data_IF_215879879442
#
_entry.id   IF_215879879442
#
_cell.length_a   1.000
_cell.length_b   1.000
_cell.length_c   1.000
_cell.angle_alpha   90.00
_cell.angle_beta   90.00
_cell.angle_gamma   90.00
#
_symmetry.space_group_name_H-M   'P 1'
#
loop_
_entity.id
_entity.type
_entity.pdbx_description
1 polymer ?
#
# COMPACT_ATOMS: atom_id res chain seq x y z
N UNK A 1 -7.37 -34.89 -2.41
CA UNK A 1 -6.79 -36.20 -1.58
C UNK A 1 -8.47 -36.82 -1.24
N UNK A 2 -8.10 -35.92 -0.04
CA UNK A 2 -9.70 -36.44 0.62
C UNK A 2 -11.34 -36.20 0.18
N UNK A 3 -11.59 -35.24 -1.00
CA UNK A 3 -12.34 -35.43 -1.47
C UNK A 3 -12.68 -35.96 -2.94
N UNK A 4 -11.67 -36.45 -3.43
CA UNK A 4 -11.66 -37.14 -4.69
C UNK A 4 -11.83 -38.39 -4.07
N UNK A 5 -11.55 -39.25 -2.77
CA UNK A 5 -11.71 -40.46 -1.79
C UNK A 5 -13.24 -40.60 -1.52
N UNK A 6 -13.74 -39.71 -1.07
CA UNK A 6 -15.15 -39.19 -0.63
C UNK A 6 -16.40 -39.26 -1.96
N UNK A 7 -15.82 -38.35 -3.07
CA UNK A 7 -16.48 -37.84 -4.08
C UNK A 7 -16.68 -38.77 -4.96
N UNK A 8 -16.84 -40.48 -5.16
CA UNK A 8 -16.03 -41.44 -6.16
C UNK A 8 -17.04 -41.86 -7.32
N UNK A 9 -18.30 -40.56 -7.46
CA UNK A 9 -19.19 -40.45 -8.39
C UNK A 9 -19.14 -39.36 -9.40
N UNK A 10 -18.16 -38.62 -8.83
CA UNK A 10 -18.21 -37.51 -9.64
C UNK A 10 -16.87 -37.16 -9.89
N UNK A 11 -16.43 -36.24 -10.89
CA UNK A 11 -14.94 -36.21 -11.86
C UNK A 11 -14.88 -34.74 -10.70
N UNK A 12 -13.80 -34.69 -10.45
CA UNK A 12 -13.44 -33.08 -9.87
C UNK A 12 -12.60 -32.65 -10.67
N UNK A 13 -12.20 -31.47 -11.22
CA UNK A 13 -11.70 -30.61 -12.13
C UNK A 13 -11.17 -29.64 -11.83
N UNK A 14 -10.03 -29.48 -11.33
CA UNK A 14 -9.11 -28.25 -10.98
C UNK A 14 -9.34 -27.13 -11.75
N UNK A 15 -9.49 -26.36 -11.36
CA UNK A 15 -9.53 -25.00 -11.63
C UNK A 15 -8.45 -23.93 -11.50
N UNK A 16 -8.20 -23.20 -12.09
CA UNK A 16 -6.80 -22.33 -11.44
C UNK A 16 -7.82 -20.84 -12.00
N UNK A 17 -7.36 -19.90 -10.96
CA UNK A 17 -7.98 -18.40 -11.09
C UNK A 17 -9.02 -18.54 -11.24
N UNK A 18 -9.57 -19.45 -11.63
CA UNK A 18 -11.63 -18.97 -11.61
C UNK A 18 -12.16 -18.31 -11.08
N UNK A 19 -12.16 -17.73 -9.45
CA UNK A 19 -12.64 -16.90 -8.73
C UNK A 19 -11.77 -15.71 -8.74
N UNK A 20 -10.85 -15.55 -9.02
CA UNK A 20 -9.92 -14.28 -9.32
C UNK A 20 -10.08 -13.40 -10.44
N UNK A 21 -10.63 -14.17 -11.40
CA UNK A 21 -10.89 -14.04 -12.64
C UNK A 21 -11.83 -13.12 -12.88
N UNK A 22 -13.55 -13.91 -11.99
CA UNK A 22 -14.72 -13.57 -11.86
C UNK A 22 -14.72 -12.23 -10.56
N UNK A 23 -13.73 -12.19 -10.10
CA UNK A 23 -13.23 -10.99 -9.01
C UNK A 23 -12.86 -9.16 -9.42
N UNK A 24 -12.36 -9.74 -10.83
CA UNK A 24 -11.44 -8.84 -11.03
C UNK A 24 -11.85 -7.40 -11.77
N UNK A 25 -13.16 -7.53 -12.30
CA UNK A 25 -13.59 -6.16 -12.72
C UNK A 25 -15.17 -6.38 -11.46
N UNK A 26 -14.58 -5.19 -10.78
CA UNK A 26 -15.80 -4.46 -9.71
C UNK A 26 -16.98 -4.08 -9.73
N UNK A 27 -18.22 -4.24 -9.75
CA UNK A 27 -19.27 -3.84 -9.61
C UNK A 27 -19.27 -2.30 -9.36
N UNK A 28 -19.98 -1.47 -9.53
CA UNK A 28 -20.39 -0.24 -8.97
C UNK A 28 -20.67 0.28 -7.94
N UNK A 29 -21.82 -0.77 -7.36
CA UNK A 29 -21.24 -0.48 -5.69
C UNK A 29 -20.23 -1.58 -4.48
N UNK A 30 -19.23 -2.26 -5.29
CA UNK A 30 -18.16 -2.84 -4.55
C UNK A 30 -16.91 -1.63 -5.10
N UNK A 31 -16.61 -1.13 -6.31
CA UNK A 31 -16.16 -0.29 -6.34
C UNK A 31 -16.79 1.29 -4.83
N UNK A 32 -17.49 1.72 -5.06
CA UNK A 32 -18.27 2.48 -3.79
C UNK A 32 -17.63 2.07 -2.58
N UNK A 33 -17.82 1.07 -2.58
CA UNK A 33 -17.25 0.09 -1.22
C UNK A 33 -15.87 0.65 -1.03
N UNK A 34 -15.07 0.33 -1.44
CA UNK A 34 -13.52 0.26 -2.09
C UNK A 34 -13.33 1.63 -1.89
N UNK A 35 -14.01 2.80 -1.98
CA UNK A 35 -13.17 3.95 -2.32
C UNK A 35 -13.77 4.68 -1.04
N UNK A 36 -14.58 4.12 -0.36
CA UNK A 36 -15.70 4.24 1.29
C UNK A 36 -14.57 3.60 2.10
N UNK A 37 -13.70 2.59 2.14
CA UNK A 37 -12.22 1.98 2.69
C UNK A 37 -11.74 2.97 2.69
N UNK A 38 -11.14 3.30 1.32
CA UNK A 38 -9.26 4.31 0.95
C UNK A 38 -9.95 5.86 1.89
N UNK A 39 -11.40 6.60 1.83
CA UNK A 39 -11.52 7.77 2.34
C UNK A 39 -11.48 7.60 3.84
N UNK A 40 -11.94 6.24 4.28
CA UNK A 40 -11.82 6.00 6.12
C UNK A 40 -10.12 5.91 6.16
N UNK A 41 -9.35 5.64 5.87
CA UNK A 41 -7.66 5.17 5.72
C UNK A 41 -7.42 6.55 5.66
N UNK A 42 -7.56 7.50 4.33
CA UNK A 42 -7.33 8.96 4.36
C UNK A 42 -7.70 9.93 5.67
N UNK A 43 -9.14 9.70 5.61
CA UNK A 43 -9.07 10.81 6.99
C UNK A 43 -8.34 10.27 8.63
N UNK A 44 -8.06 8.93 8.45
CA UNK A 44 -6.90 8.45 9.61
C UNK A 44 -5.58 8.67 9.52
N UNK A 45 -5.18 9.08 8.05
CA UNK A 45 -3.71 9.41 8.27
C UNK A 45 -3.99 10.66 8.31
N UNK A 46 -4.66 11.69 8.15
CA UNK A 46 -4.59 13.09 8.63
C UNK A 46 -4.36 13.17 10.01
N UNK A 47 -5.25 12.24 10.62
CA UNK A 47 -5.04 12.56 12.33
C UNK A 47 -3.69 11.97 12.58
N UNK A 48 -2.75 11.11 11.85
CA UNK A 48 -1.55 10.30 12.10
C UNK A 48 -0.27 11.86 11.65
N UNK A 49 -0.71 12.63 11.21
CA UNK A 49 0.21 14.09 10.54
C UNK A 49 -0.01 14.60 11.72
N UNK A 50 -0.60 14.86 12.73
CA UNK A 50 -0.66 15.48 13.92
C UNK A 50 -0.24 14.49 14.84
N UNK A 51 -0.03 13.53 15.01
CA UNK A 51 0.30 12.57 15.92
C UNK A 51 1.53 12.11 16.12
N UNK A 52 2.49 11.98 14.77
CA UNK A 52 3.33 11.93 14.49
C UNK A 52 4.86 13.10 14.77
N UNK A 53 5.54 12.37 15.70
CA UNK A 53 6.52 13.84 16.42
C UNK A 53 7.86 13.01 16.91
N UNK A 54 8.74 13.41 17.09
CA UNK A 54 10.27 12.65 17.25
C UNK A 54 9.77 12.02 18.62
N UNK A 55 10.45 11.03 19.41
CA UNK A 55 10.10 10.21 20.42
C UNK A 55 8.94 9.47 20.59
N UNK A 56 8.21 9.23 19.74
CA UNK A 56 7.25 8.36 19.27
C UNK A 56 7.86 6.86 18.30
N UNK A 57 7.45 5.75 18.86
CA UNK A 57 7.88 4.75 18.52
C UNK A 57 6.69 4.52 17.16
N UNK A 58 7.34 3.72 16.21
CA UNK A 58 7.17 3.70 14.84
C UNK A 58 5.76 2.67 15.36
N UNK A 59 5.54 1.66 16.13
CA UNK A 59 4.49 0.85 16.49
C UNK A 59 3.83 1.67 17.35
N UNK A 60 3.93 2.71 18.36
CA UNK A 60 2.72 3.96 18.57
C UNK A 60 2.23 3.77 17.58
N UNK A 61 2.68 4.64 16.62
CA UNK A 61 2.04 5.84 15.37
C UNK A 61 1.06 4.54 14.23
N UNK A 62 1.42 3.47 14.10
CA UNK A 62 0.48 2.11 13.49
C UNK A 62 -0.51 2.17 14.62
N UNK A 63 -0.47 1.36 15.61
CA UNK A 63 -1.56 1.50 16.97
C UNK A 63 -2.80 2.41 16.87
N UNK A 64 -1.69 3.51 17.02
CA UNK A 64 -2.79 4.75 16.75
C UNK A 64 -3.55 5.16 14.99
N UNK A 65 -2.89 4.83 14.14
CA UNK A 65 -3.99 4.65 12.76
C UNK A 65 -4.42 3.56 13.03
N UNK A 66 -4.20 2.44 13.39
CA UNK A 66 -5.11 1.46 13.60
C UNK A 66 -6.35 1.75 13.75
N UNK A 67 -6.18 2.33 15.34
CA UNK A 67 -7.54 2.72 16.28
C UNK A 67 -8.10 3.89 15.71
N UNK A 68 -7.55 4.69 14.47
CA UNK A 68 -8.20 5.63 13.99
C UNK A 68 -8.90 5.19 13.04
N UNK A 69 -8.25 3.96 11.91
CA UNK A 69 -8.66 3.66 11.40
C UNK A 69 -10.75 2.56 11.08
N UNK A 70 -10.42 1.90 13.21
CA UNK A 70 -11.47 1.96 13.43
C UNK A 70 -12.30 2.78 13.87
N UNK A 71 -12.07 3.79 14.64
CA UNK A 71 -13.31 4.80 15.44
C UNK A 71 -13.78 5.50 14.04
N UNK A 72 -13.20 5.37 12.64
CA UNK A 72 -14.13 5.54 11.56
C UNK A 72 -15.02 4.67 10.78
N UNK A 73 -14.84 3.21 11.48
CA UNK A 73 -15.98 2.66 11.07
C UNK A 73 -15.46 1.34 10.21
N UNK A 74 -13.88 1.31 10.12
CA UNK A 74 -13.55 0.10 9.78
C UNK A 74 -14.00 -1.47 10.33
N UNK A 75 -13.87 -2.70 9.23
CA UNK A 75 -13.92 -3.87 10.58
C UNK A 75 -12.69 -4.24 11.03
N UNK A 76 -11.47 -3.95 10.00
CA UNK A 76 -10.31 -4.42 10.93
C UNK A 76 -9.00 -3.14 9.74
N UNK A 77 -7.63 -3.61 9.95
CA UNK A 77 -6.79 -3.25 9.18
C UNK A 77 -6.97 -4.42 7.87
N UNK A 78 -6.49 -4.26 6.61
CA UNK A 78 -6.40 -4.99 5.78
C UNK A 78 -5.01 -6.21 5.76
N UNK A 79 -3.76 -5.54 6.07
CA UNK A 79 -2.48 -5.89 6.72
C UNK A 79 -1.49 -5.10 7.64
N UNK A 80 -1.27 -5.78 8.17
CA UNK A 80 -0.05 -5.19 9.50
C UNK A 80 0.19 -3.67 8.85
N UNK A 81 -0.02 -2.72 9.67
CA UNK A 81 0.38 -1.83 9.36
C UNK A 81 1.99 -1.28 9.19
N UNK A 82 2.40 -0.53 8.40
CA UNK A 82 4.13 -0.46 8.12
C UNK A 82 4.11 0.89 8.62
N UNK A 83 5.09 1.05 9.53
CA UNK A 83 5.88 2.36 10.27
C UNK A 83 7.33 2.18 10.10
N UNK A 84 7.91 2.66 8.75
CA UNK A 84 9.03 2.61 9.09
C UNK A 84 10.02 3.65 8.80
N UNK A 85 11.01 4.12 9.80
CA UNK A 85 11.71 5.42 9.94
C UNK A 85 12.87 5.84 9.99
N UNK A 86 13.44 6.41 9.85
CA UNK A 86 15.10 6.82 9.00
C UNK A 86 15.36 5.57 8.34
N UNK A 87 16.88 5.32 8.61
CA UNK A 87 17.22 4.32 7.83
C UNK A 87 16.05 3.03 7.62
N UNK A 88 14.99 2.41 8.38
CA UNK A 88 14.35 1.79 8.65
C UNK A 88 13.14 1.93 6.73
N UNK A 89 13.05 3.16 6.40
CA UNK A 89 12.33 2.93 5.31
C UNK A 89 12.87 2.93 3.77
N UNK A 90 14.24 2.40 4.41
CA UNK A 90 14.29 1.78 2.88
C UNK A 90 13.89 0.43 3.19
N UNK A 91 13.37 -0.43 3.87
CA UNK A 91 13.07 -1.69 3.90
C UNK A 91 11.71 -1.41 3.35
N UNK A 92 11.74 -2.28 1.98
CA UNK A 92 10.32 -2.28 1.30
C UNK A 92 8.81 -3.01 2.10
N UNK A 93 9.70 -3.71 3.22
CA UNK A 93 8.31 -4.67 4.21
C UNK A 93 8.46 -4.46 5.64
N UNK A 94 9.04 -3.24 5.75
CA UNK A 94 9.47 -2.69 7.39
C UNK A 94 8.54 -2.43 8.01
N UNK A 95 7.65 -3.28 9.08
CA UNK A 95 6.46 -3.65 9.88
C UNK A 95 6.96 -2.96 10.59
N UNK A 96 5.95 -1.99 11.64
CA UNK A 96 6.19 -1.00 12.72
C UNK A 96 7.07 -1.66 13.90
N UNK A 97 8.05 -0.96 14.14
CA UNK A 97 8.67 -1.36 15.45
C UNK A 97 9.21 -0.60 16.74
N UNK A 98 9.90 -0.78 17.63
CA UNK A 98 9.93 -0.41 18.75
C UNK A 98 11.28 0.96 18.24
N UNK A 99 11.49 1.18 17.32
CA UNK A 99 12.05 2.59 16.57
C UNK A 99 11.74 3.60 17.57
N UNK A 100 12.70 4.47 18.01
CA UNK A 100 11.90 6.01 18.39
C UNK A 100 11.95 6.65 16.45
N UNK A 101 11.27 7.54 16.17
CA UNK A 101 11.29 8.15 15.57
C UNK A 101 12.28 9.79 15.69
N UNK A 102 13.00 10.14 14.76
CA UNK A 102 13.57 10.90 15.37
C UNK A 102 13.53 12.55 14.11
N UNK A 103 14.25 13.50 14.78
CA UNK A 103 14.23 14.46 13.78
C UNK A 103 14.97 14.47 12.54
N UNK A 104 14.53 14.60 11.83
CA UNK A 104 14.99 14.74 10.51
C UNK A 104 14.68 12.77 10.05
N UNK A 105 13.89 12.36 10.57
CA UNK A 105 13.57 10.99 9.76
C UNK A 105 12.87 11.02 8.69
N UNK A 106 12.95 10.24 7.17
CA UNK A 106 11.91 10.04 6.73
C UNK A 106 10.91 9.30 7.30
N UNK A 107 9.73 9.22 7.34
CA UNK A 107 8.65 7.71 7.57
C UNK A 107 7.59 7.50 6.53
N UNK A 108 7.77 5.91 6.12
CA UNK A 108 7.10 5.53 5.24
C UNK A 108 6.09 4.72 6.01
N UNK A 109 4.89 5.05 5.76
CA UNK A 109 3.89 4.19 6.46
C UNK A 109 3.11 3.90 5.65
N UNK A 110 2.91 2.07 5.50
CA UNK A 110 2.05 1.93 4.46
C UNK A 110 0.79 1.23 5.45
N UNK A 111 -0.46 1.62 5.30
CA UNK A 111 -1.78 1.39 5.82
C UNK A 111 -2.61 0.59 5.01
N UNK A 112 -4.13 -0.04 5.46
CA UNK A 112 -5.16 -0.12 4.73
C UNK A 112 -6.17 -0.80 5.84
N UNK A 113 -7.20 -0.81 5.67
CA UNK A 113 -8.91 -1.14 6.21
C UNK A 113 -9.68 -1.60 5.18
N UNK A 114 -10.21 -2.38 6.39
CA UNK A 114 -10.74 -3.40 5.55
C UNK A 114 -12.78 -2.37 5.95
N UNK A 115 -13.29 -2.49 5.08
CA UNK A 115 -14.86 -2.04 4.92
C UNK A 115 -15.73 -2.58 4.53
N UNK A 116 -16.62 -3.22 5.05
CA UNK A 116 -17.79 -4.12 4.39
C UNK A 116 -17.24 -5.72 3.59
N UNK A 117 -16.24 -5.58 4.06
CA UNK A 117 -15.28 -6.77 3.33
C UNK A 117 -14.09 -6.77 2.31
N UNK A 118 -14.31 -5.30 1.78
CA UNK A 118 -12.95 -4.70 0.29
C UNK A 118 -12.41 -4.09 1.70
N UNK A 119 -10.81 -4.55 0.94
CA UNK A 119 -9.56 -3.51 1.41
C UNK A 119 -9.89 -1.83 0.59
N UNK A 120 -8.74 -1.25 1.46
CA UNK A 120 -7.99 -0.51 0.91
C UNK A 120 -6.47 -0.81 0.87
N UNK A 121 -5.75 -0.39 0.69
CA UNK A 121 -4.45 0.34 0.87
C UNK A 121 -3.76 1.47 0.09
N UNK A 122 -2.78 1.94 1.04
CA UNK A 122 -2.02 3.16 0.56
C UNK A 122 -0.96 3.42 1.24
N UNK A 123 0.12 3.45 0.54
CA UNK A 123 1.37 4.50 1.23
C UNK A 123 1.73 5.94 1.22
N UNK A 124 2.57 6.41 2.25
CA UNK A 124 2.47 7.60 2.11
C UNK A 124 4.10 7.88 2.87
N UNK A 125 4.94 8.29 2.53
CA UNK A 125 5.96 8.91 3.42
C UNK A 125 6.21 10.21 3.45
N UNK A 126 6.68 10.65 4.76
CA UNK A 126 6.50 11.92 5.43
C UNK A 126 8.12 12.22 5.57
N UNK A 127 8.19 13.30 5.97
CA UNK A 127 9.40 13.43 6.96
C UNK A 127 9.39 14.67 8.58
N UNK A 128 9.75 14.05 9.66
CA UNK A 128 9.63 14.59 10.44
C UNK A 128 10.59 16.01 10.10
N UNK A 129 10.39 16.77 10.45
CA UNK A 129 11.31 18.36 10.07
C UNK A 129 12.04 18.66 8.71
N UNK A 130 13.05 18.28 8.47
CA UNK A 130 12.94 18.86 7.36
C UNK A 130 13.75 17.82 6.66
N UNK A 131 13.25 17.21 5.36
CA UNK A 131 14.11 16.36 4.37
C UNK A 131 15.33 16.69 3.78
N UNK A 132 16.70 16.47 3.22
CA UNK A 132 17.62 16.47 3.00
C UNK A 132 17.43 16.69 1.75
N UNK A 133 18.20 17.49 1.00
CA UNK A 133 18.48 18.28 -0.35
C UNK A 133 18.08 16.91 -1.25
N UNK A 134 19.09 15.37 -0.84
CA UNK A 134 19.05 14.49 -1.41
C UNK A 134 18.06 13.67 -1.21
N UNK A 135 16.96 13.70 -0.17
CA UNK A 135 15.45 13.08 0.05
C UNK A 135 14.49 13.62 -0.66
N UNK A 136 14.92 15.19 -0.69
CA UNK A 136 14.02 15.76 -1.60
C UNK A 136 13.84 15.30 -3.02
N UNK A 137 14.88 15.10 -3.65
CA UNK A 137 15.04 15.09 -4.91
C UNK A 137 14.73 13.47 -5.19
N UNK A 138 14.76 12.25 -3.46
CA UNK A 138 14.49 10.94 -4.15
C UNK A 138 12.89 10.45 -3.92
N UNK A 139 12.30 11.22 -3.18
CA UNK A 139 10.80 12.05 -2.92
C UNK A 139 10.65 12.31 -4.09
N UNK A 140 10.91 13.15 -4.44
CA UNK A 140 10.45 13.57 -6.12
C UNK A 140 10.10 13.07 -7.13
N UNK A 141 11.23 11.90 -7.75
CA UNK A 141 11.52 10.94 -8.30
C UNK A 141 10.10 10.06 -8.49
N UNK A 142 10.51 9.73 -6.98
CA UNK A 142 9.04 8.67 -6.41
C UNK A 142 7.68 8.82 -7.49
N UNK A 143 7.19 10.46 -6.86
CA UNK A 143 5.97 11.18 -6.87
C UNK A 143 5.48 11.33 -8.14
N UNK A 144 6.46 11.59 -8.98
CA UNK A 144 6.61 12.18 -10.50
C UNK A 144 6.55 10.91 -11.07
N UNK A 145 7.06 9.46 -10.98
CA UNK A 145 6.55 8.34 -11.53
C UNK A 145 5.00 7.71 -11.26
N UNK A 146 4.76 7.97 -9.51
CA UNK A 146 3.55 7.62 -9.10
C UNK A 146 2.63 8.09 -10.03
N UNK A 147 2.66 9.69 -10.23
CA UNK A 147 1.63 10.55 -11.47
C UNK A 147 1.92 10.41 -12.43
N UNK A 148 2.88 10.06 -13.00
CA UNK A 148 2.93 9.75 -14.59
C UNK A 148 2.20 8.92 -14.74
N UNK A 149 2.35 7.44 -14.11
CA UNK A 149 1.48 6.17 -14.25
C UNK A 149 -0.08 6.45 -13.86
N UNK A 150 -0.56 7.08 -12.89
CA UNK A 150 -2.12 7.69 -12.75
C UNK A 150 -2.65 8.53 -14.05
N UNK A 151 -1.54 8.93 -14.76
CA UNK A 151 -2.06 10.12 -15.97
C UNK A 151 -2.26 9.26 -17.13
N UNK A 152 -1.57 7.67 -17.16
CA UNK A 152 -0.85 7.27 -18.68
C UNK A 152 -2.15 5.84 -18.25
N UNK A 153 -2.48 5.51 -16.96
CA UNK A 153 -3.22 4.11 -16.84
C UNK A 153 -4.49 4.58 -17.76
N UNK A 154 -4.72 3.48 -18.40
CA UNK A 154 -6.02 3.28 -19.34
C UNK A 154 -6.13 2.08 -19.50
N UNK A 155 -7.73 1.76 -20.29
CA UNK A 155 -7.59 0.20 -21.07
C UNK A 155 -7.07 -0.07 -22.20
N UNK A 156 -6.68 -1.64 -22.12
CA UNK A 156 -6.12 -2.29 -22.35
C UNK A 156 -4.67 -1.88 -22.70
N UNK A 157 -4.04 -1.50 -21.64
CA UNK A 157 -2.03 -1.36 -21.18
C UNK A 157 -2.12 -2.60 -20.95
N UNK A 158 -0.81 -3.43 -21.54
CA UNK A 158 -0.56 -4.50 -20.81
C UNK A 158 0.16 -4.30 -19.34
N UNK A 159 0.45 -5.51 -18.72
CA UNK A 159 0.81 -5.25 -17.44
C UNK A 159 2.00 -4.51 -17.70
N UNK A 160 3.03 -5.26 -18.84
CA UNK A 160 4.90 -4.60 -18.59
C UNK A 160 4.89 -3.33 -18.85
N UNK A 161 3.79 -2.83 -19.97
CA UNK A 161 3.45 -1.05 -20.35
C UNK A 161 3.29 -0.55 -19.19
N UNK A 162 2.04 -0.65 -18.07
CA UNK A 162 1.91 -0.30 -17.10
C UNK A 162 3.01 -0.11 -16.13
N UNK A 163 3.78 -0.86 -15.80
CA UNK A 163 4.94 -1.09 -14.83
C UNK A 163 5.91 -0.26 -15.52
N UNK A 164 6.41 -0.22 -17.20
CA UNK A 164 6.97 0.12 -17.47
C UNK A 164 7.12 1.72 -17.09
N UNK A 165 6.25 2.49 -17.38
CA UNK A 165 5.66 3.97 -17.27
C UNK A 165 6.58 4.62 -15.45
N UNK A 166 6.38 3.92 -14.67
CA UNK A 166 7.52 4.83 -13.93
C UNK A 166 8.83 4.10 -13.51
N UNK A 167 8.69 2.90 -14.05
CA UNK A 167 10.40 2.26 -14.28
C UNK A 167 11.21 3.24 -15.18
N UNK A 168 10.46 3.87 -15.73
CA UNK A 168 11.43 4.78 -17.04
C UNK A 168 11.44 5.87 -16.58
N UNK A 169 11.02 6.30 -15.65
CA UNK A 169 10.98 8.08 -15.01
C UNK A 169 12.47 7.41 -13.60
N UNK A 170 12.32 6.18 -13.18
CA UNK A 170 13.09 6.10 -12.31
C UNK A 170 14.46 5.84 -12.57
N UNK A 171 14.37 4.89 -13.51
CA UNK A 171 15.93 5.06 -14.61
C UNK A 171 16.26 6.15 -15.28
N UNK A 172 15.69 6.89 -15.88
CA UNK A 172 16.30 8.21 -16.25
C UNK A 172 16.93 9.30 -14.98
N UNK A 173 16.16 8.91 -13.95
CA UNK A 173 17.11 10.00 -12.60
C UNK A 173 17.73 9.10 -11.99
N UNK A 174 18.49 8.01 -12.56
CA UNK A 174 19.72 7.01 -12.06
C UNK A 174 19.22 6.27 -10.74
N UNK A 175 17.89 5.82 -10.59
CA UNK A 175 17.48 4.84 -9.32
C UNK A 175 16.76 3.37 -9.70
N UNK A 176 17.62 3.34 -11.32
CA UNK A 176 16.46 1.92 -11.63
C UNK A 176 17.12 0.78 -10.81
N UNK A 177 18.37 0.23 -10.49
CA UNK A 177 18.68 -0.63 -9.66
C UNK A 177 18.54 -0.61 -8.32
N UNK A 178 17.78 0.12 -7.90
CA UNK A 178 16.99 0.50 -6.29
C UNK A 178 15.16 0.21 -6.68
N UNK A 179 14.85 0.02 -8.00
CA UNK A 179 13.50 -0.26 -8.04
C UNK A 179 13.31 -1.98 -8.48
N UNK A 180 13.29 -2.80 -7.09
CA UNK A 180 13.74 -3.87 -7.75
C UNK A 180 12.29 -5.00 -7.61
N UNK A 181 11.09 -4.64 -7.56
CA UNK A 181 9.65 -5.33 -7.53
C UNK A 181 8.69 -4.56 -8.40
N UNK A 182 7.75 -5.42 -8.81
CA UNK A 182 6.52 -4.56 -9.65
C UNK A 182 5.69 -4.04 -9.19
N UNK A 183 5.28 -2.85 -10.01
CA UNK A 183 4.52 -1.53 -9.43
C UNK A 183 3.47 -1.89 -8.68
N UNK A 184 2.75 -2.66 -9.04
CA UNK A 184 1.75 -2.56 -7.63
C UNK A 184 0.78 -4.08 -7.83
N UNK A 185 -0.68 -4.28 -7.40
CA UNK A 185 -1.21 -5.70 -7.59
C UNK A 185 -2.75 -4.80 -7.21
N UNK A 186 -4.08 -6.10 -7.78
CA UNK A 186 -5.24 -5.61 -7.35
C UNK A 186 -5.66 -5.51 -6.00
N UNK A 187 -6.57 -4.96 -5.66
CA UNK A 187 -7.33 -5.10 -4.58
C UNK A 187 -8.39 -6.03 -4.65
#
# INVERSE_FOLDING_TARGET
>A
RVLAEKLKKAKLVPTTNFVAELRQIKEADEIATIKKACQIADKAFEAVLRYIEPGRTEIEVANFLDFKMREMGASGISFDTIVASGKRSSLPHGVATHKMIEFGDPVTIDFGCYYNHYASDMTRTVFVGEASPKMREIYHTVRQANEALITEAKEGMSLADFDKVPRDVIEAASYGEYFTHGIGHGL
#
